data_IF_283773374140
#
_entry.id   IF_283773374140
#
_cell.length_a   1.000
_cell.length_b   1.000
_cell.length_c   1.000
_cell.angle_alpha   90.00
_cell.angle_beta   90.00
_cell.angle_gamma   90.00
#
_symmetry.space_group_name_H-M   'P 1'
#
loop_
_entity.id
_entity.type
_entity.pdbx_description
1 polymer ?
#
# COMPACT_ATOMS: atom_id res chain seq x y z
N UNK A 1 4.66 8.06 -9.18
CA UNK A 1 6.01 8.15 -8.88
C UNK A 1 6.69 8.44 -7.73
N UNK A 2 6.06 9.95 -7.40
CA UNK A 2 6.88 10.30 -6.43
C UNK A 2 7.12 9.50 -4.84
N UNK A 3 5.96 8.70 -4.37
CA UNK A 3 6.30 8.03 -3.53
C UNK A 3 7.25 6.81 -3.61
N UNK A 4 7.25 5.87 -4.97
CA UNK A 4 8.40 5.05 -5.17
C UNK A 4 9.70 5.49 -4.89
N UNK A 5 10.25 7.08 -5.78
CA UNK A 5 11.33 7.65 -5.31
C UNK A 5 11.53 7.97 -4.12
N UNK A 6 10.99 8.48 -3.08
CA UNK A 6 11.26 8.59 -2.00
C UNK A 6 11.40 7.83 -0.84
N UNK A 7 10.68 6.39 -1.72
CA UNK A 7 11.18 5.11 -0.46
C UNK A 7 12.45 4.76 -1.01
N UNK A 8 12.69 4.69 -2.43
CA UNK A 8 13.84 4.38 -2.65
C UNK A 8 15.81 5.28 -2.30
N UNK A 9 14.98 6.63 -2.30
CA UNK A 9 15.69 7.41 -1.00
C UNK A 9 16.11 7.15 0.37
N UNK A 10 15.18 7.08 0.47
CA UNK A 10 14.80 6.59 2.52
C UNK A 10 15.63 5.51 2.67
N UNK A 11 15.10 4.37 1.95
CA UNK A 11 16.41 3.14 1.78
C UNK A 11 17.69 3.15 1.82
N UNK A 12 18.18 4.20 0.70
CA UNK A 12 19.33 4.54 0.60
C UNK A 12 20.07 4.94 1.59
N UNK A 13 19.61 5.49 2.41
CA UNK A 13 20.00 6.49 3.32
C UNK A 13 19.77 6.02 5.06
N UNK A 14 18.71 5.04 4.92
CA UNK A 14 18.39 4.70 6.46
C UNK A 14 18.63 2.61 6.55
N UNK A 15 18.62 2.03 5.82
CA UNK A 15 18.66 0.49 5.89
C UNK A 15 19.86 0.08 5.20
N UNK A 16 20.44 -0.73 5.55
CA UNK A 16 20.96 -1.86 4.89
C UNK A 16 20.45 -2.73 3.88
N UNK A 17 19.46 -2.52 3.35
CA UNK A 17 18.48 -2.84 2.05
C UNK A 17 19.36 -2.60 1.11
N UNK A 18 19.95 -3.61 0.01
CA UNK A 18 19.98 -3.39 -1.31
C UNK A 18 19.02 -2.53 -2.39
N UNK A 19 19.19 -1.10 -2.55
CA UNK A 19 18.31 -0.38 -3.52
C UNK A 19 19.08 -0.21 -4.69
N UNK A 20 18.10 0.09 -5.75
CA UNK A 20 18.70 1.13 -6.80
C UNK A 20 18.70 2.12 -6.79
N UNK A 21 19.58 3.07 -6.97
CA UNK A 21 19.90 4.56 -6.59
C UNK A 21 19.33 4.97 -7.95
N UNK A 22 18.34 6.66 -7.46
CA UNK A 22 17.78 6.82 -8.61
C UNK A 22 18.07 7.61 -9.25
N UNK A 23 18.91 7.92 -10.83
CA UNK A 23 19.39 8.74 -11.54
C UNK A 23 18.46 9.74 -11.94
N UNK A 24 17.62 9.39 -12.43
CA UNK A 24 16.18 10.66 -12.89
C UNK A 24 15.18 10.20 -12.76
N UNK A 25 14.44 10.89 -13.12
CA UNK A 25 12.38 10.92 -13.09
C UNK A 25 12.13 11.88 -13.60
N UNK A 26 10.77 11.70 -13.99
CA UNK A 26 9.72 12.90 -14.16
C UNK A 26 8.64 11.81 -13.30
N UNK A 27 7.78 12.90 -12.74
CA UNK A 27 6.16 12.12 -12.04
C UNK A 27 5.43 13.65 -12.80
N UNK A 28 5.61 14.08 -13.70
CA UNK A 28 4.50 15.24 -14.23
C UNK A 28 4.01 13.99 -15.46
N UNK A 29 2.50 14.54 -15.64
CA UNK A 29 1.80 13.92 -16.53
C UNK A 29 1.69 14.97 -17.90
N UNK A 30 0.97 14.16 -19.13
CA UNK A 30 1.55 15.25 -19.85
C UNK A 30 0.37 16.41 -20.58
N UNK A 31 -0.34 16.91 -19.54
CA UNK A 31 -1.16 17.87 -19.47
C UNK A 31 -0.82 19.40 -18.53
N UNK A 32 0.21 19.36 -17.89
CA UNK A 32 0.34 20.33 -16.96
C UNK A 32 1.66 21.16 -17.33
N UNK A 33 2.82 20.53 -18.06
CA UNK A 33 3.96 20.92 -18.93
C UNK A 33 4.52 20.39 -19.90
N UNK A 34 4.76 20.48 -20.78
CA UNK A 34 5.83 20.22 -22.46
C UNK A 34 6.65 19.95 -22.04
N UNK A 35 7.19 19.48 -21.17
CA UNK A 35 8.63 19.34 -20.89
C UNK A 35 8.90 17.88 -20.78
N UNK A 36 7.75 16.82 -20.00
CA UNK A 36 8.15 15.16 -20.20
C UNK A 36 7.72 14.67 -21.54
N UNK A 37 8.86 14.53 -22.52
CA UNK A 37 8.50 14.58 -23.72
C UNK A 37 8.02 13.15 -24.27
N UNK A 38 7.95 12.38 -22.97
CA UNK A 38 7.69 11.10 -23.13
C UNK A 38 6.43 10.68 -22.61
N UNK A 39 5.72 11.71 -22.32
CA UNK A 39 4.23 11.95 -22.00
C UNK A 39 4.04 11.04 -21.06
N UNK A 40 4.41 10.19 -19.63
CA UNK A 40 4.11 9.37 -18.58
C UNK A 40 5.08 9.65 -17.98
N UNK A 41 4.92 8.85 -16.46
CA UNK A 41 5.73 9.34 -15.73
C UNK A 41 6.65 8.27 -15.47
N UNK A 42 8.11 8.50 -15.72
CA UNK A 42 9.49 7.23 -15.78
C UNK A 42 10.55 8.00 -14.41
N UNK A 43 11.01 6.75 -14.29
CA UNK A 43 11.60 6.96 -13.48
C UNK A 43 13.61 6.16 -14.13
N UNK A 44 14.50 6.34 -13.76
CA UNK A 44 15.97 6.01 -14.58
C UNK A 44 16.46 5.29 -13.24
N UNK A 45 17.38 4.07 -13.08
CA UNK A 45 18.33 3.86 -12.08
C UNK A 45 18.71 2.94 -12.14
N UNK A 46 19.74 2.64 -10.87
CA UNK A 46 20.64 1.89 -11.16
C UNK A 46 20.42 0.27 -12.18
N UNK A 47 20.90 -0.79 -12.63
CA UNK A 47 20.36 -2.39 -12.22
C UNK A 47 21.44 -2.63 -11.51
N UNK A 48 20.52 -3.11 -10.73
CA UNK A 48 20.62 -4.56 -9.67
C UNK A 48 20.90 -5.70 -10.47
N UNK A 49 22.20 -6.49 -10.23
CA UNK A 49 22.38 -7.42 -10.87
C UNK A 49 21.50 -8.32 -10.09
N UNK A 50 20.87 -9.17 -10.37
CA UNK A 50 20.19 -10.55 -9.34
C UNK A 50 19.50 -11.70 -10.36
N UNK A 51 19.13 -12.83 -9.59
CA UNK A 51 17.90 -13.62 -10.31
C UNK A 51 16.75 -13.44 -9.29
N UNK A 52 15.51 -14.00 -10.19
CA UNK A 52 14.32 -13.85 -8.94
C UNK A 52 14.58 -15.08 -7.93
N UNK A 53 14.27 -14.98 -6.97
CA UNK A 53 14.41 -16.46 -5.70
C UNK A 53 13.28 -17.40 -6.21
N UNK A 54 12.05 -16.63 -6.94
CA UNK A 54 11.19 -17.90 -7.62
C UNK A 54 11.97 -18.98 -8.24
N UNK A 55 12.71 -18.64 -9.36
CA UNK A 55 13.86 -19.07 -10.57
C UNK A 55 14.65 -19.94 -9.95
N UNK A 56 15.05 -19.53 -8.61
CA UNK A 56 16.33 -20.14 -8.22
C UNK A 56 15.77 -21.13 -7.04
N UNK A 57 14.59 -21.38 -6.56
CA UNK A 57 14.33 -21.33 -5.13
C UNK A 57 14.61 -23.58 -4.83
N UNK A 58 13.94 -24.02 -6.07
CA UNK A 58 13.59 -25.45 -6.27
C UNK A 58 15.36 -25.73 -6.06
N UNK A 59 16.29 -25.12 -6.85
CA UNK A 59 17.57 -25.43 -6.94
C UNK A 59 18.29 -25.15 -5.00
N UNK A 60 17.71 -24.51 -4.18
CA UNK A 60 18.39 -23.67 -3.43
C UNK A 60 18.24 -25.19 -2.20
N UNK A 61 19.35 -24.70 -1.62
CA UNK A 61 19.69 -26.09 -0.21
C UNK A 61 18.53 -25.24 0.91
N UNK A 62 18.36 -25.81 1.76
CA UNK A 62 17.55 -25.73 2.82
C UNK A 62 18.16 -24.72 3.70
N UNK A 63 19.59 -24.57 3.76
CA UNK A 63 20.59 -23.69 4.17
C UNK A 63 20.63 -22.36 3.75
N UNK A 64 20.58 -22.17 2.63
CA UNK A 64 20.34 -21.28 1.32
C UNK A 64 19.04 -20.26 1.85
N UNK A 65 18.08 -20.94 1.59
CA UNK A 65 16.62 -20.67 2.09
C UNK A 65 16.72 -20.19 3.48
N UNK A 66 16.91 -20.37 4.34
CA UNK A 66 16.95 -20.13 5.69
C UNK A 66 17.68 -19.08 6.10
N UNK A 67 18.51 -18.62 5.07
CA UNK A 67 19.62 -17.82 5.17
C UNK A 67 18.91 -16.31 3.85
N UNK A 68 18.50 -16.75 3.05
CA UNK A 68 17.56 -15.93 2.01
C UNK A 68 16.22 -15.01 3.17
N UNK A 69 15.36 -15.98 3.77
CA UNK A 69 14.55 -15.82 4.72
C UNK A 69 14.90 -14.73 5.93
N UNK A 70 16.26 -15.47 6.56
CA UNK A 70 15.96 -14.62 7.61
C UNK A 70 16.92 -12.61 7.13
N UNK A 71 16.98 -13.14 5.95
CA UNK A 71 17.90 -11.70 5.25
C UNK A 71 16.55 -10.82 5.47
N UNK A 72 15.93 -11.43 4.38
CA UNK A 72 14.57 -10.80 4.32
C UNK A 72 13.95 -9.96 6.33
N UNK A 73 13.52 -11.25 7.01
CA UNK A 73 13.44 -10.86 8.59
C UNK A 73 13.89 -9.96 8.49
N UNK A 74 15.13 -9.48 8.28
CA UNK A 74 16.52 -8.54 8.93
C UNK A 74 15.94 -7.19 8.76
N UNK A 75 15.26 -7.37 7.23
CA UNK A 75 15.59 -6.23 6.54
C UNK A 75 14.06 -5.33 6.64
N UNK A 76 13.28 -6.38 6.60
CA UNK A 76 11.71 -5.78 6.97
C UNK A 76 11.99 -4.87 8.20
N UNK A 77 12.29 -5.82 9.44
CA UNK A 77 12.58 -5.36 10.67
C UNK A 77 13.15 -3.54 10.65
N UNK A 78 13.86 -3.12 9.98
CA UNK A 78 14.43 -1.86 9.41
C UNK A 78 13.21 -0.62 8.90
N UNK A 79 12.41 -1.68 8.22
CA UNK A 79 11.28 -1.04 8.02
C UNK A 79 10.36 -0.24 8.72
N UNK A 80 10.14 -0.73 9.94
CA UNK A 80 8.66 -0.92 10.44
C UNK A 80 8.72 0.85 10.89
N UNK A 81 7.98 1.16 10.54
CA UNK A 81 7.77 3.10 10.88
C UNK A 81 6.58 3.36 11.66
N UNK A 82 6.27 4.27 12.50
CA UNK A 82 5.25 3.89 13.30
C UNK A 82 4.04 5.00 12.47
N UNK A 83 4.35 5.39 11.33
CA UNK A 83 3.13 5.82 10.66
C UNK A 83 2.60 5.35 9.69
N UNK A 84 1.39 5.21 9.05
CA UNK A 84 1.06 4.33 7.80
C UNK A 84 0.84 5.43 6.69
N UNK A 85 1.04 5.21 5.88
CA UNK A 85 1.06 6.13 4.55
C UNK A 85 2.25 5.87 3.55
N UNK A 86 2.33 6.66 2.60
CA UNK A 86 3.38 6.74 1.27
C UNK A 86 4.54 7.89 1.32
N UNK A 87 5.64 7.25 1.46
CA UNK A 87 6.75 8.31 1.65
C UNK A 87 6.56 9.86 1.23
N UNK A 88 6.60 10.47 1.03
CA UNK A 88 7.45 11.75 -0.10
C UNK A 88 8.43 12.43 0.87
N UNK A 89 9.28 12.91 -0.12
CA UNK A 89 10.84 13.53 0.07
C UNK A 89 10.10 15.16 -0.01
N UNK A 90 10.99 15.85 1.34
CA UNK A 90 10.87 17.21 1.18
C UNK A 90 12.00 17.96 1.84
N UNK A 91 12.28 19.25 1.87
CA UNK A 91 13.65 19.90 2.13
C UNK A 91 13.88 19.07 3.77
N UNK A 92 13.30 18.97 4.24
CA UNK A 92 13.59 18.33 6.01
C UNK A 92 14.11 16.95 6.22
N UNK A 93 13.63 15.96 4.35
CA UNK A 93 14.09 14.38 5.07
C UNK A 93 12.82 13.83 3.94
N UNK A 94 12.44 12.57 4.36
CA UNK A 94 11.23 11.90 4.07
C UNK A 94 9.91 12.24 5.24
N UNK A 95 9.35 12.03 4.74
CA UNK A 95 7.62 11.78 5.98
C UNK A 95 6.62 11.24 4.88
N UNK A 96 5.93 10.47 5.99
CA UNK A 96 4.57 10.06 5.84
C UNK A 96 3.76 10.81 5.14
N UNK A 97 3.16 10.41 3.51
CA UNK A 97 2.23 11.58 3.36
C UNK A 97 0.72 10.59 2.94
N UNK A 98 -0.09 10.94 2.60
CA UNK A 98 -1.25 10.12 1.56
C UNK A 98 -0.96 8.87 1.48
N UNK A 99 -1.69 7.80 1.76
CA UNK A 99 -1.61 6.38 1.34
C UNK A 99 -1.87 6.27 -0.10
N UNK A 100 -0.81 5.50 -0.96
CA UNK A 100 -1.44 4.87 -1.79
C UNK A 100 -1.33 4.04 -2.10
N UNK A 101 -2.57 3.41 -2.06
CA UNK A 101 -3.67 2.13 -2.09
C UNK A 101 -4.69 2.09 -2.87
N UNK A 102 -4.83 0.79 -3.84
CA UNK A 102 -5.95 0.82 -5.00
C UNK A 102 -6.86 0.81 -4.09
N UNK A 103 -7.81 0.71 -3.16
CA UNK A 103 -8.58 0.78 -2.67
C UNK A 103 -9.01 2.07 -2.05
N UNK A 104 -8.24 3.05 -1.96
CA UNK A 104 -8.41 4.74 -2.06
C UNK A 104 -8.82 5.35 -3.58
N UNK A 105 -7.54 4.67 -4.66
CA UNK A 105 -7.99 5.57 -5.89
C UNK A 105 -8.90 4.62 -7.05
N UNK A 106 -8.87 3.26 -6.85
CA UNK A 106 -9.31 3.13 -7.87
C UNK A 106 -10.86 3.31 -8.04
N UNK A 107 -11.17 3.57 -9.01
CA UNK A 107 -12.50 3.90 -9.71
C UNK A 107 -13.55 5.56 -8.73
N UNK A 108 -14.56 4.67 -8.32
CA UNK A 108 -14.96 5.85 -7.37
C UNK A 108 -14.57 6.24 -6.00
N UNK A 109 -13.60 5.58 -5.39
CA UNK A 109 -13.18 5.58 -4.60
C UNK A 109 -12.39 6.70 -4.51
N UNK A 110 -11.93 7.27 -6.05
CA UNK A 110 -10.83 8.29 -5.82
C UNK A 110 -11.78 9.79 -5.25
N UNK A 111 -13.47 9.60 -5.94
CA UNK A 111 -13.99 10.78 -5.79
C UNK A 111 -14.64 10.68 -4.59
N UNK A 112 -14.29 9.97 -3.38
CA UNK A 112 -14.70 9.94 -2.00
C UNK A 112 -13.72 11.20 -1.20
N UNK A 113 -14.93 11.93 -0.40
CA UNK A 113 -14.10 12.72 0.94
C UNK A 113 -14.11 11.59 1.85
N UNK A 114 -12.36 11.60 2.09
CA UNK A 114 -12.41 10.78 3.48
C UNK A 114 -10.90 11.04 3.66
N UNK A 115 -10.08 10.86 4.72
CA UNK A 115 -9.05 10.58 5.09
C UNK A 115 -8.47 10.20 4.35
N UNK A 116 -6.79 10.38 3.88
CA UNK A 116 -6.17 9.38 2.56
C UNK A 116 -4.64 9.16 3.69
N UNK A 117 -4.63 9.35 4.99
CA UNK A 117 -3.43 9.06 5.67
C UNK A 117 -2.54 10.62 5.62
N UNK A 118 -1.17 10.50 6.03
CA UNK A 118 -0.38 9.47 6.80
C UNK A 118 -1.68 8.87 8.11
N UNK A 119 -1.66 8.16 8.06
CA UNK A 119 -2.50 7.12 9.65
C UNK A 119 -1.41 7.34 10.78
N UNK A 120 -1.93 7.92 12.06
CA UNK A 120 -0.75 7.48 13.15
C UNK A 120 -1.31 6.13 14.14
N UNK A 121 -2.61 5.47 13.65
CA UNK A 121 -3.11 4.71 14.10
C UNK A 121 -3.61 3.40 13.35
N UNK A 122 -4.03 2.04 13.53
CA UNK A 122 -4.33 1.16 13.23
C UNK A 122 -6.48 1.38 12.69
N UNK A 123 -6.73 2.30 13.95
CA UNK A 123 -8.20 2.54 14.18
C UNK A 123 -8.39 3.56 12.63
N UNK A 124 -7.64 4.91 12.98
CA UNK A 124 -7.75 5.96 11.99
C UNK A 124 -7.42 5.63 10.27
N UNK A 125 -6.56 4.31 10.37
CA UNK A 125 -6.05 3.96 8.45
C UNK A 125 -7.85 2.62 8.73
N UNK A 126 -7.91 2.10 9.28
CA UNK A 126 -9.09 0.89 8.91
C UNK A 126 -10.71 1.91 9.27
N UNK A 127 -10.63 3.14 9.56
CA UNK A 127 -11.94 3.58 9.66
C UNK A 127 -12.23 4.46 8.25
N UNK A 128 -11.19 4.71 7.50
CA UNK A 128 -11.19 5.13 6.52
C UNK A 128 -11.10 4.19 5.20
N UNK A 129 -10.78 3.15 5.59
CA UNK A 129 -11.03 1.83 4.44
C UNK A 129 -12.16 1.56 4.75
N UNK A 130 -13.08 1.15 6.26
CA UNK A 130 -14.17 0.77 6.11
C UNK A 130 -15.36 1.51 5.67
N UNK A 131 -15.05 3.01 5.51
CA UNK A 131 -15.96 4.25 5.15
C UNK A 131 -15.83 3.91 3.71
N UNK A 132 -14.88 3.74 3.00
CA UNK A 132 -15.14 3.93 1.76
C UNK A 132 -15.43 2.23 0.96
N UNK A 133 -15.38 1.52 1.56
CA UNK A 133 -15.87 0.36 1.16
C UNK A 133 -17.29 0.13 1.71
N UNK A 134 -18.29 0.53 2.27
CA UNK A 134 -19.36 0.75 2.87
C UNK A 134 -20.12 2.12 1.74
N UNK A 135 -19.37 2.79 1.47
CA UNK A 135 -20.06 4.02 0.52
C UNK A 135 -19.96 3.14 -0.72
N UNK A 136 -18.69 2.69 -1.29
CA UNK A 136 -18.38 1.75 -2.69
C UNK A 136 -19.64 0.72 -2.58
N UNK A 137 -19.84 0.16 -2.15
CA UNK A 137 -21.21 -0.94 -1.70
C UNK A 137 -22.59 -0.53 -2.06
N UNK A 138 -22.66 0.90 -1.05
CA UNK A 138 -23.88 1.57 -1.44
C UNK A 138 -24.45 1.71 -2.70
N UNK A 139 -23.42 2.33 -3.31
CA UNK A 139 -23.31 2.68 -4.42
C UNK A 139 -23.70 1.33 -5.77
N UNK A 140 -22.34 0.58 -5.46
CA UNK A 140 -22.73 -0.81 -6.11
C UNK A 140 -24.22 -1.21 -5.97
N UNK A 141 -24.86 -1.54 -4.61
CA UNK A 141 -26.45 -2.11 -4.68
C UNK A 141 -27.17 -1.09 -5.31
N UNK A 142 -27.00 -0.05 -5.13
CA UNK A 142 -28.27 0.92 -6.23
C UNK A 142 -27.90 0.65 -7.76
N UNK A 143 -26.84 0.86 -7.88
CA UNK A 143 -26.22 0.44 -8.99
C UNK A 143 -27.29 -1.23 -9.75
N UNK A 144 -26.68 -2.46 -8.90
CA UNK A 144 -27.62 -3.84 -9.33
C UNK A 144 -29.03 -3.72 -8.77
N UNK A 145 -29.51 -3.34 -8.27
CA UNK A 145 -30.82 -2.78 -8.23
C UNK A 145 -31.82 -1.69 -9.06
N UNK A 146 -31.15 -1.12 -9.76
CA UNK A 146 -31.12 -0.26 -11.12
C UNK A 146 -31.25 -1.17 -12.07
N UNK A 147 -30.57 -2.20 -12.04
CA UNK A 147 -30.03 -2.89 -13.61
C UNK A 147 -30.64 -4.12 -13.27
N UNK A 148 -30.97 -4.34 -12.15
CA UNK A 148 -31.84 -5.87 -12.00
C UNK A 148 -31.06 -6.93 -11.98
N UNK A 149 -29.83 -6.69 -11.72
CA UNK A 149 -29.10 -7.43 -11.14
C UNK A 149 -28.88 -8.48 -9.81
N UNK A 150 -29.87 -9.70 -9.86
CA UNK A 150 -30.31 -9.53 -8.52
C UNK A 150 -29.16 -10.61 -7.68
N UNK A 151 -28.56 -11.51 -8.46
CA UNK A 151 -26.97 -11.75 -8.13
C UNK A 151 -25.63 -10.90 -7.63
N UNK A 152 -25.85 -10.12 -8.81
CA UNK A 152 -24.73 -9.24 -7.65
C UNK A 152 -24.93 -7.89 -6.63
N UNK A 153 -26.56 -7.64 -6.78
CA UNK A 153 -27.09 -7.19 -5.57
C UNK A 153 -27.27 -8.10 -3.96
N UNK A 154 -27.36 -9.32 -3.49
CA UNK A 154 -27.48 -10.44 -2.74
C UNK A 154 -25.76 -10.33 -2.31
N UNK A 155 -24.99 -10.45 -3.33
CA UNK A 155 -23.11 -10.41 -3.12
C UNK A 155 -22.90 -9.44 -2.55
N UNK A 156 -23.47 -7.65 -2.82
CA UNK A 156 -23.14 -6.62 -2.70
C UNK A 156 -23.98 -6.02 -1.50
N UNK A 157 -25.07 -6.87 -0.97
CA UNK A 157 -25.81 -6.91 0.69
C UNK A 157 -25.26 -7.60 1.64
N UNK A 158 -24.37 -8.44 1.08
CA UNK A 158 -23.87 -9.60 2.28
C UNK A 158 -22.37 -8.82 2.73
N UNK A 159 -21.54 -8.10 1.25
CA UNK A 159 -20.94 -7.71 1.64
C UNK A 159 -20.57 -6.19 2.49
N UNK A 160 -21.98 -5.43 2.16
CA UNK A 160 -21.73 -4.39 2.77
C UNK A 160 -22.66 -4.55 4.20
N UNK A 161 -22.91 -5.56 5.15
CA UNK A 161 -23.54 -5.74 6.09
C UNK A 161 -22.41 -6.41 6.69
N UNK A 162 -21.04 -6.91 6.25
CA UNK A 162 -20.03 -7.22 7.33
C UNK A 162 -18.88 -5.61 7.46
N UNK A 163 -19.21 -5.08 6.06
CA UNK A 163 -18.77 -3.91 6.77
C UNK A 163 -18.77 -2.95 7.19
N UNK A 164 -20.57 -3.15 7.79
CA UNK A 164 -21.21 -2.23 8.27
C UNK A 164 -20.65 -2.85 10.13
N UNK A 165 -20.72 -4.37 10.20
CA UNK A 165 -20.82 -4.90 11.90
C UNK A 165 -19.46 -4.72 11.74
N UNK A 166 -18.06 -4.66 10.84
CA UNK A 166 -16.64 -4.03 11.33
C UNK A 166 -16.88 -2.56 11.69
N UNK A 167 -16.98 -1.87 11.25
CA UNK A 167 -17.35 -0.64 11.27
C UNK A 167 -17.35 -0.18 12.81
N UNK A 168 -19.18 -1.18 13.46
CA UNK A 168 -19.34 -0.65 14.56
C UNK A 168 -18.29 -1.58 15.76
N UNK A 169 -17.50 -2.52 14.94
CA UNK A 169 -17.12 -3.31 16.00
C UNK A 169 -15.41 -2.76 16.82
N UNK A 170 -15.10 -1.30 15.64
CA UNK A 170 -13.93 -0.56 15.03
C UNK A 170 -13.23 0.10 16.34
N UNK A 171 -14.09 0.57 17.00
CA UNK A 171 -13.64 1.51 18.56
C UNK A 171 -13.70 0.69 19.86
N UNK A 172 -13.83 -0.56 19.59
CA UNK A 172 -13.51 -1.97 21.08
C UNK A 172 -12.42 -2.27 20.46
N UNK A 173 -12.02 -3.18 18.75
CA UNK A 173 -10.67 -3.79 18.61
C UNK A 173 -9.93 -2.83 18.22
N UNK A 174 -9.83 -1.33 18.00
CA UNK A 174 -8.99 -0.42 18.02
C UNK A 174 -9.65 0.52 18.38
N UNK A 175 -8.85 1.68 19.23
CA UNK A 175 -9.29 2.42 20.41
C UNK A 175 -8.82 3.52 19.98
N UNK A 176 -10.19 4.78 19.79
CA UNK A 176 -9.72 5.82 18.93
C UNK A 176 -8.60 6.75 19.86
N UNK A 177 -8.43 6.84 20.68
CA UNK A 177 -7.51 7.73 21.35
C UNK A 177 -6.28 6.87 21.57
N UNK A 178 -5.74 5.94 21.43
CA UNK A 178 -4.41 5.50 21.80
C UNK A 178 -3.40 5.74 20.68
N UNK A 179 -2.33 6.76 20.83
CA UNK A 179 -0.88 6.29 20.23
C UNK A 179 -0.68 4.84 20.79
N UNK A 180 -1.45 4.18 20.22
CA UNK A 180 -1.39 2.87 20.56
C UNK A 180 0.03 2.49 20.22
N UNK A 181 0.80 1.65 21.06
CA UNK A 181 1.78 0.62 20.27
C UNK A 181 0.59 -0.30 19.31
N UNK A 182 0.61 -0.08 18.92
CA UNK A 182 0.21 -0.64 17.19
C UNK A 182 1.26 -1.83 16.57
N UNK A 183 1.38 -2.80 17.45
CA UNK A 183 2.15 -3.92 17.33
C UNK A 183 2.16 -4.27 15.55
N UNK A 184 3.25 -3.55 14.79
CA UNK A 184 3.03 -3.56 13.68
C UNK A 184 3.92 -5.03 13.38
N UNK A 185 3.35 -6.11 12.87
CA UNK A 185 3.78 -7.53 12.51
C UNK A 185 4.14 -7.58 10.99
N UNK A 186 5.10 -8.14 10.87
CA UNK A 186 5.11 -8.10 9.28
C UNK A 186 4.28 -9.34 8.89
N UNK A 187 2.81 -8.90 7.87
CA UNK A 187 2.29 -9.72 7.45
C UNK A 187 1.85 -9.31 5.95
N UNK A 188 1.99 -10.76 5.31
CA UNK A 188 2.23 -11.12 3.97
C UNK A 188 1.09 -11.90 3.33
N UNK A 189 0.13 -11.66 2.78
CA UNK A 189 -1.47 -12.41 3.03
C UNK A 189 -0.45 -13.48 1.50
N UNK A 190 -0.02 -13.37 0.78
CA UNK A 190 0.41 -13.93 -0.56
C UNK A 190 1.91 -14.80 -0.23
N UNK A 191 1.74 -15.61 0.09
CA UNK A 191 3.36 -16.45 0.23
C UNK A 191 3.54 -17.45 -0.56
N UNK A 192 3.04 -17.54 -1.91
CA UNK A 192 3.18 -17.73 -2.89
C UNK A 192 4.57 -18.16 -3.65
N UNK A 193 5.03 -18.69 -4.26
CA UNK A 193 6.36 -18.24 -5.34
C UNK A 193 6.74 -17.50 -5.86
N UNK A 194 5.50 -16.59 -6.52
CA UNK A 194 5.83 -15.42 -6.70
C UNK A 194 6.35 -14.23 -5.91
N UNK A 195 5.96 -14.56 -4.82
CA UNK A 195 6.00 -13.49 -4.11
C UNK A 195 7.03 -13.59 -2.85
N UNK A 196 7.98 -14.53 -3.21
CA UNK A 196 9.14 -14.86 -2.67
C UNK A 196 10.04 -15.13 -3.55
#
# INVERSE_FOLDING_TARGET
>A
MAGEVATLGWLSQHSTVPVPRVIAFDDTRDNDTRDNEIGFEWILMDHVSGTSAQTRWRKMTMEDKKTLVENIARHHAQLLDPAIGTLKETDWGFIPDRLVSMMFFWGDHYNFDVHRGPFRSSHGWLYSFLFIMIKGKILAMDKAVREGDEEDADEVMYNLRIAKELYLLLPEIFTPDEDTDDKKVLWHDDLSLSSI
#
